data_IF_599834386310
#
_entry.id   IF_599834386310
#
_cell.length_a   1.000
_cell.length_b   1.000
_cell.length_c   1.000
_cell.angle_alpha   90.00
_cell.angle_beta   90.00
_cell.angle_gamma   90.00
#
_symmetry.space_group_name_H-M   'P 1'
#
loop_
_entity.id
_entity.type
_entity.pdbx_description
1 polymer ?
#
# COMPACT_ATOMS: atom_id res chain seq x y z
N UNK A 1 -0.23 15.59 -29.82
CA UNK A 1 0.40 15.76 -28.73
C UNK A 1 0.16 15.04 -27.51
N UNK A 2 -0.02 13.89 -27.60
CA UNK A 2 0.12 13.21 -25.94
C UNK A 2 1.06 11.93 -26.23
N UNK A 3 1.82 12.12 -27.08
CA UNK A 3 2.78 11.10 -27.30
C UNK A 3 4.15 11.36 -26.35
N UNK A 4 4.37 13.00 -26.42
CA UNK A 4 5.66 13.95 -25.66
C UNK A 4 5.89 13.65 -24.37
N UNK A 5 4.52 13.39 -23.37
CA UNK A 5 4.36 13.18 -21.64
C UNK A 5 4.67 11.64 -21.58
N UNK A 6 4.52 10.54 -22.34
CA UNK A 6 5.07 9.25 -21.92
C UNK A 6 6.56 9.38 -21.54
N UNK A 7 7.07 10.07 -23.25
CA UNK A 7 8.71 10.31 -22.71
C UNK A 7 9.73 10.62 -22.15
N UNK A 8 8.84 11.96 -21.03
CA UNK A 8 9.67 11.90 -20.09
C UNK A 8 9.65 11.22 -18.87
N UNK A 9 8.63 10.40 -18.47
CA UNK A 9 8.16 9.44 -17.32
C UNK A 9 9.66 8.47 -17.39
N UNK A 10 10.29 8.00 -18.68
CA UNK A 10 11.01 6.84 -18.72
C UNK A 10 12.04 7.08 -18.05
N UNK A 11 12.78 8.91 -18.02
CA UNK A 11 13.97 9.31 -17.43
C UNK A 11 14.39 9.70 -16.22
N UNK A 12 12.86 9.65 -15.27
CA UNK A 12 12.91 9.60 -13.96
C UNK A 12 13.41 8.13 -12.72
N UNK A 13 12.92 7.55 -13.80
CA UNK A 13 13.18 5.97 -12.80
C UNK A 13 14.48 5.57 -13.23
N UNK A 14 15.49 5.75 -14.06
CA UNK A 14 16.91 4.73 -14.21
C UNK A 14 18.03 5.57 -13.28
N UNK A 15 18.15 5.49 -12.52
CA UNK A 15 18.63 5.77 -11.45
C UNK A 15 19.47 4.80 -10.21
N UNK A 16 19.12 3.61 -10.94
CA UNK A 16 19.78 2.48 -10.56
C UNK A 16 20.69 1.84 -11.10
N UNK A 17 21.32 1.53 -12.17
CA UNK A 17 22.37 1.39 -13.05
C UNK A 17 23.51 2.06 -12.63
N UNK A 18 23.98 1.45 -11.65
CA UNK A 18 25.87 1.47 -10.81
C UNK A 18 25.99 1.82 -9.43
N UNK A 19 25.20 0.82 -8.85
CA UNK A 19 25.99 0.61 -6.99
C UNK A 19 27.19 -0.04 -7.06
N UNK A 20 27.99 0.87 -7.27
CA UNK A 20 29.53 0.22 -7.25
C UNK A 20 29.83 0.57 -5.53
N UNK A 21 30.44 -0.58 -4.91
CA UNK A 21 30.84 -1.07 -3.62
C UNK A 21 31.28 0.33 -2.88
N UNK A 22 30.35 0.66 -1.82
CA UNK A 22 30.74 1.77 -0.80
C UNK A 22 30.01 2.98 -1.19
N UNK A 23 28.42 3.21 -1.29
CA UNK A 23 27.45 3.97 -0.54
C UNK A 23 26.98 3.51 0.01
N UNK A 24 26.71 3.85 1.21
CA UNK A 24 25.75 3.81 2.67
C UNK A 24 24.21 3.53 1.70
N UNK A 25 24.09 2.68 2.07
CA UNK A 25 22.05 1.88 1.99
C UNK A 25 21.77 3.03 2.46
N UNK A 26 21.19 3.95 1.38
CA UNK A 26 19.72 4.91 1.58
C UNK A 26 18.65 3.68 2.33
N UNK A 27 18.40 3.44 3.02
CA UNK A 27 17.09 2.73 3.78
C UNK A 27 15.75 3.54 3.38
N UNK A 28 15.16 3.03 2.24
CA UNK A 28 13.81 3.56 1.62
C UNK A 28 13.21 3.08 2.61
N UNK A 29 12.54 3.18 3.49
CA UNK A 29 11.98 2.09 3.80
C UNK A 29 10.58 2.95 4.46
N UNK A 30 9.40 3.01 3.65
CA UNK A 30 8.21 4.25 4.89
C UNK A 30 7.43 3.63 5.16
N UNK A 31 7.01 3.81 6.49
CA UNK A 31 6.02 3.41 7.53
C UNK A 31 5.07 4.31 8.01
N UNK A 32 3.65 3.96 7.72
CA UNK A 32 2.28 5.03 7.78
C UNK A 32 1.15 3.73 8.18
N UNK A 33 0.07 4.36 7.85
CA UNK A 33 -1.44 3.60 8.48
C UNK A 33 -2.02 3.36 7.34
N UNK A 34 -2.76 2.53 6.93
CA UNK A 34 -4.01 2.23 6.27
C UNK A 34 -5.07 3.04 7.05
N UNK A 35 -5.04 4.39 5.79
CA UNK A 35 -5.86 5.54 6.15
C UNK A 35 -5.25 6.49 7.64
N UNK A 36 -5.99 7.80 7.38
CA UNK A 36 -5.48 8.66 8.45
C UNK A 36 -6.84 9.43 9.26
N UNK A 37 -7.95 9.34 8.38
CA UNK A 37 -9.20 9.74 9.46
C UNK A 37 -10.01 9.17 10.20
N UNK A 38 -9.49 8.74 10.85
CA UNK A 38 -9.90 7.72 12.10
C UNK A 38 -10.71 8.73 13.40
N UNK A 39 -12.00 9.03 13.46
CA UNK A 39 -13.01 9.75 15.09
C UNK A 39 -12.31 8.68 15.95
N UNK A 40 -11.89 7.69 16.08
CA UNK A 40 -11.23 7.60 17.48
C UNK A 40 -9.63 7.68 17.75
N UNK A 41 -9.03 8.16 16.56
CA UNK A 41 -8.08 8.63 16.65
C UNK A 41 -7.40 9.93 17.47
N UNK A 42 -8.69 10.54 18.00
CA UNK A 42 -8.83 11.78 18.90
C UNK A 42 -8.98 11.47 19.86
N UNK A 43 -7.66 12.11 20.45
CA UNK A 43 -7.15 12.21 22.29
C UNK A 43 -5.75 11.47 21.75
N UNK A 44 -5.69 9.59 21.42
CA UNK A 44 -5.06 8.86 21.20
C UNK A 44 -3.49 9.77 20.45
N UNK A 45 -4.14 10.21 18.96
CA UNK A 45 -3.28 10.77 18.23
C UNK A 45 -3.19 12.12 17.93
N UNK A 46 -5.01 12.19 17.50
CA UNK A 46 -5.32 13.76 17.00
C UNK A 46 -5.76 14.70 18.95
N UNK A 47 -5.50 16.29 18.51
CA UNK A 47 -5.50 17.41 19.23
C UNK A 47 -7.27 17.14 19.35
N UNK A 48 -8.02 16.71 20.54
CA UNK A 48 -9.26 17.28 20.83
C UNK A 48 -9.84 18.57 20.03
N UNK A 49 -10.97 17.95 19.45
CA UNK A 49 -11.50 19.21 18.53
C UNK A 49 -11.30 19.63 17.18
N UNK A 50 -10.09 18.63 16.62
CA UNK A 50 -9.41 18.84 15.38
C UNK A 50 -10.64 18.04 14.93
N UNK A 51 -10.76 18.83 13.53
CA UNK A 51 -11.62 18.75 12.35
C UNK A 51 -10.68 18.37 11.19
N UNK A 52 -11.60 17.05 10.69
CA UNK A 52 -10.99 15.93 9.86
C UNK A 52 -10.34 16.45 8.68
N UNK A 53 -10.56 18.13 8.14
CA UNK A 53 -9.96 18.55 7.30
C UNK A 53 -8.59 18.78 7.60
N UNK A 54 -8.33 19.17 8.75
CA UNK A 54 -6.93 19.25 9.10
C UNK A 54 -6.41 17.78 9.17
N UNK A 55 -6.76 16.47 9.62
CA UNK A 55 -5.87 15.73 10.07
C UNK A 55 -4.62 15.22 8.97
N UNK A 56 -4.95 15.02 7.79
CA UNK A 56 -3.51 14.86 6.58
C UNK A 56 -2.33 15.70 7.21
N UNK A 57 -2.76 16.83 7.06
CA UNK A 57 -1.59 17.59 7.23
C UNK A 57 -0.85 17.43 8.82
N UNK A 58 -1.87 17.67 9.78
CA UNK A 58 -0.89 17.22 10.80
C UNK A 58 -0.74 16.08 10.94
N UNK A 59 -1.40 14.71 9.96
CA UNK A 59 -0.36 13.11 10.18
C UNK A 59 1.04 13.03 9.66
N UNK A 60 1.01 14.29 8.31
CA UNK A 60 2.22 14.40 7.84
C UNK A 60 3.35 14.75 8.33
N UNK A 61 3.15 15.37 9.89
CA UNK A 61 4.44 15.91 11.12
C UNK A 61 4.80 14.89 11.61
N UNK A 62 4.44 13.39 11.12
CA UNK A 62 4.72 12.24 12.13
C UNK A 62 5.43 11.34 11.24
N UNK A 63 4.82 11.21 9.74
CA UNK A 63 4.68 10.54 8.87
C UNK A 63 4.82 10.81 7.22
N UNK A 64 5.66 10.20 6.86
CA UNK A 64 5.67 10.39 5.09
C UNK A 64 4.98 9.31 4.74
N UNK A 65 4.48 8.79 4.81
CA UNK A 65 3.47 7.86 3.92
C UNK A 65 2.18 7.31 4.23
N UNK A 66 1.17 6.98 3.64
CA UNK A 66 0.03 6.94 3.82
C UNK A 66 -1.04 6.02 2.78
N UNK A 67 -1.38 4.73 3.13
CA UNK A 67 -2.71 4.63 2.43
C UNK A 67 -3.55 5.09 2.54
N UNK A 68 -4.35 5.82 0.74
CA UNK A 68 -5.44 6.18 1.23
C UNK A 68 -6.37 4.76 1.05
N UNK A 69 -7.68 4.45 1.57
CA UNK A 69 -8.37 3.53 1.40
C UNK A 69 -10.04 4.22 0.87
N UNK A 70 -10.44 5.12 1.10
CA UNK A 70 -11.73 5.59 0.90
C UNK A 70 -12.23 5.33 -0.78
N UNK A 71 -11.20 5.26 -1.78
CA UNK A 71 -10.92 5.51 -3.21
C UNK A 71 -11.77 4.07 -3.23
N UNK A 72 -11.37 2.97 -2.50
CA UNK A 72 -11.98 1.46 -2.67
C UNK A 72 -13.90 1.49 -2.91
N UNK A 73 -14.16 2.27 -1.87
CA UNK A 73 -15.60 2.46 -1.79
C UNK A 73 -16.48 3.54 -3.00
N UNK A 74 -15.57 4.47 -3.32
CA UNK A 74 -16.11 5.33 -4.26
C UNK A 74 -15.07 5.88 -5.10
N UNK A 75 -15.40 6.28 -6.61
CA UNK A 75 -14.55 6.39 -7.66
C UNK A 75 -14.01 7.92 -6.93
N UNK A 76 -12.69 8.48 -7.19
CA UNK A 76 -12.12 9.25 -6.93
C UNK A 76 -12.21 10.49 -7.52
N UNK A 77 -12.34 11.38 -7.38
CA UNK A 77 -12.59 12.69 -7.85
C UNK A 77 -11.50 13.62 -7.45
N UNK A 78 -10.61 14.38 -8.95
CA UNK A 78 -9.67 15.12 -9.19
C UNK A 78 -9.45 16.19 -7.80
N UNK A 79 -10.08 16.94 -7.19
CA UNK A 79 -10.40 17.76 -6.00
C UNK A 79 -9.97 16.74 -4.71
N UNK A 80 -9.72 15.49 -5.02
CA UNK A 80 -9.55 14.92 -3.63
C UNK A 80 -8.14 14.69 -3.37
N UNK A 81 -7.71 14.02 -4.91
CA UNK A 81 -5.85 14.18 -4.45
C UNK A 81 -5.16 15.87 -4.98
N UNK A 82 -5.71 16.71 -5.13
CA UNK A 82 -5.60 18.12 -5.21
C UNK A 82 -5.48 18.56 -3.67
N UNK A 83 -6.18 18.26 -3.30
CA UNK A 83 -6.26 18.64 -1.51
C UNK A 83 -5.41 17.97 -0.83
N UNK A 84 -5.12 17.14 -1.14
CA UNK A 84 -3.84 15.88 -0.57
C UNK A 84 -2.56 16.18 -0.92
N UNK A 85 -2.39 16.59 -1.85
CA UNK A 85 -1.10 17.13 -2.94
C UNK A 85 -0.64 18.33 -1.87
N UNK A 86 -1.69 19.52 -1.68
CA UNK A 86 -1.45 20.82 -1.24
C UNK A 86 -1.00 20.74 0.36
N UNK A 87 -1.65 19.57 0.91
CA UNK A 87 -0.88 19.09 2.48
C UNK A 87 -0.31 18.45 3.07
N UNK A 88 0.52 17.98 1.98
CA UNK A 88 1.50 17.20 2.32
C UNK A 88 2.84 17.73 1.92
N UNK A 89 4.04 17.55 2.40
CA UNK A 89 5.22 17.59 2.15
C UNK A 89 5.31 17.15 1.06
N UNK A 90 6.70 17.79 0.16
CA UNK A 90 7.40 17.14 -1.08
C UNK A 90 7.46 15.71 -1.40
N UNK A 91 8.33 14.79 0.19
CA UNK A 91 8.76 13.81 0.12
C UNK A 91 7.73 13.01 0.54
N UNK A 92 6.24 13.33 0.95
CA UNK A 92 5.61 12.51 1.34
C UNK A 92 4.64 11.35 0.29
N UNK A 93 4.66 10.44 0.44
CA UNK A 93 4.16 9.28 -0.34
C UNK A 93 2.72 8.76 0.07
N UNK A 94 1.95 8.08 -1.29
CA UNK A 94 0.79 8.20 -1.38
C UNK A 94 0.71 6.03 -2.20
N UNK A 95 0.45 5.34 -1.00
CA UNK A 95 0.01 4.49 -1.44
C UNK A 95 -1.88 4.63 -2.23
N UNK A 96 -2.40 3.89 -2.99
CA UNK A 96 -4.08 4.25 -3.54
C UNK A 96 -4.73 3.35 -3.60
N UNK A 97 -5.58 2.61 -2.99
CA UNK A 97 -6.37 1.51 -2.81
C UNK A 97 -7.29 1.63 -3.92
N UNK A 98 -7.27 0.80 -4.99
CA UNK A 98 -8.21 0.50 -6.18
C UNK A 98 -9.55 0.28 -6.18
N UNK A 99 -10.34 1.45 -6.77
CA UNK A 99 -11.86 1.31 -6.59
C UNK A 99 -12.53 -0.26 -6.78
N UNK A 100 -13.12 -0.39 -5.55
CA UNK A 100 -13.87 -2.35 -5.60
C UNK A 100 -14.26 -2.84 -7.04
N UNK A 101 -14.96 -1.91 -7.85
CA UNK A 101 -15.20 -2.37 -9.27
C UNK A 101 -14.17 -3.21 -9.79
N UNK A 102 -13.15 -3.08 -9.67
CA UNK A 102 -11.63 -3.52 -10.24
C UNK A 102 -11.49 -4.71 -9.72
N UNK A 103 -11.89 -5.31 -8.94
CA UNK A 103 -10.97 -6.05 -7.81
C UNK A 103 -12.18 -7.16 -7.48
N UNK A 104 -13.35 -6.77 -6.66
CA UNK A 104 -14.59 -7.54 -5.87
C UNK A 104 -15.64 -7.38 -7.35
N UNK A 105 -16.03 -6.79 -7.73
CA UNK A 105 -17.04 -6.37 -8.88
C UNK A 105 -16.52 -7.00 -9.95
N UNK A 106 -15.33 -6.54 -9.99
CA UNK A 106 -14.53 -6.89 -11.60
C UNK A 106 -15.17 -6.59 -12.74
N UNK A 107 -16.38 -5.51 -12.59
CA UNK A 107 -17.15 -4.97 -13.72
C UNK A 107 -16.92 -3.97 -14.54
N UNK A 108 -15.24 -2.84 -13.92
CA UNK A 108 -15.16 -1.81 -14.44
C UNK A 108 -14.06 -1.92 -15.54
N UNK A 109 -14.10 -1.35 -16.58
CA UNK A 109 -13.21 -1.15 -17.53
C UNK A 109 -11.98 -0.48 -17.89
N UNK A 110 -11.54 0.19 -19.12
CA UNK A 110 -10.72 1.23 -19.73
C UNK A 110 -10.81 2.50 -18.83
N UNK A 111 -12.31 2.70 -19.41
CA UNK A 111 -12.57 4.30 -18.53
C UNK A 111 -13.05 4.57 -17.47
N UNK A 112 -13.16 3.17 -16.84
CA UNK A 112 -12.96 3.60 -15.32
C UNK A 112 -11.97 3.99 -14.88
N UNK A 113 -10.92 3.07 -15.46
CA UNK A 113 -9.20 3.35 -15.21
C UNK A 113 -8.45 4.41 -15.51
N UNK A 114 -8.91 4.93 -17.04
CA UNK A 114 -8.83 6.09 -16.91
C UNK A 114 -9.85 7.59 -15.98
N UNK A 115 -10.56 7.40 -15.65
CA UNK A 115 -11.34 8.53 -14.63
C UNK A 115 -10.28 8.23 -13.47
N UNK A 116 -10.18 6.86 -12.51
CA UNK A 116 -9.26 6.75 -11.92
C UNK A 116 -7.89 7.51 -11.70
N UNK A 117 -7.14 7.10 -12.62
CA UNK A 117 -5.65 7.58 -13.24
C UNK A 117 -5.98 9.52 -13.09
N UNK A 118 -6.62 9.97 -14.13
CA UNK A 118 -7.20 11.16 -13.96
C UNK A 118 -7.60 11.85 -12.80
N UNK A 119 -8.05 11.03 -11.80
CA UNK A 119 -8.59 11.33 -10.51
C UNK A 119 -7.18 11.59 -9.49
N UNK A 120 -5.77 10.67 -10.03
CA UNK A 120 -4.34 10.47 -9.78
C UNK A 120 -3.62 11.60 -9.68
N UNK A 121 -4.25 12.19 -10.85
CA UNK A 121 -2.88 12.71 -11.52
C UNK A 121 -2.20 13.80 -10.66
N UNK A 122 -2.37 14.99 -9.72
CA UNK A 122 -2.19 15.95 -8.83
C UNK A 122 -0.94 14.88 -7.87
N UNK A 123 -1.48 14.11 -7.58
CA UNK A 123 -0.39 13.17 -7.20
C UNK A 123 1.22 12.71 -8.13
N UNK A 124 0.46 12.19 -8.76
CA UNK A 124 1.15 11.34 -10.23
C UNK A 124 2.39 12.45 -10.56
N UNK A 125 1.94 13.59 -10.75
CA UNK A 125 2.43 14.97 -11.39
C UNK A 125 3.60 14.77 -10.28
N UNK A 126 3.50 15.14 -9.22
CA UNK A 126 4.00 16.16 -8.16
C UNK A 126 4.89 14.66 -7.58
N UNK A 127 4.99 13.40 -7.94
CA UNK A 127 5.87 12.32 -7.92
C UNK A 127 5.21 11.64 -6.70
N UNK A 128 4.19 11.82 -5.69
CA UNK A 128 3.83 11.71 -4.14
C UNK A 128 3.00 10.03 -4.39
N UNK A 129 3.00 9.49 -5.61
CA UNK A 129 2.29 8.22 -5.97
C UNK A 129 3.11 7.22 -5.86
N UNK A 130 3.10 6.50 -4.80
CA UNK A 130 4.34 5.30 -4.61
C UNK A 130 3.52 4.62 -5.60
N UNK A 131 2.08 3.73 -5.59
CA UNK A 131 1.79 2.50 -5.85
C UNK A 131 0.28 2.51 -5.98
N UNK A 132 -0.66 2.07 -6.87
CA UNK A 132 -1.96 1.57 -6.58
C UNK A 132 -1.77 0.31 -6.13
N UNK A 133 -2.78 0.27 -4.96
CA UNK A 133 -3.41 -1.30 -4.59
C UNK A 133 -4.36 -1.85 -5.10
N UNK A 134 -4.42 -2.58 -5.72
CA UNK A 134 -5.47 -3.70 -5.99
C UNK A 134 -5.25 -4.68 -4.76
N UNK A 135 -6.15 -4.87 -4.22
CA UNK A 135 -6.55 -6.18 -2.94
C UNK A 135 -7.86 -6.79 -3.36
N UNK A 136 -7.61 -7.56 -3.78
CA UNK A 136 -8.40 -9.23 -3.82
C UNK A 136 -9.32 -9.43 -2.70
N UNK A 137 -10.27 -9.42 -2.97
CA UNK A 137 -11.16 -11.03 -1.91
C UNK A 137 -10.55 -12.29 -1.70
N UNK A 138 -11.17 -13.17 -0.54
CA UNK A 138 -10.78 -14.41 -0.65
C UNK A 138 -11.09 -15.28 -1.47
N UNK A 139 -12.48 -14.94 -2.11
CA UNK A 139 -13.19 -15.70 -2.90
C UNK A 139 -12.72 -15.30 -4.49
N UNK A 140 -11.13 -14.80 -4.20
CA UNK A 140 -10.06 -14.43 -5.75
C UNK A 140 -9.21 -15.63 -5.56
N UNK A 141 -10.05 -16.62 -6.68
CA UNK A 141 -8.95 -18.24 -6.50
C UNK A 141 -7.84 -18.12 -7.62
N UNK A 142 -7.01 -18.89 -7.55
CA UNK A 142 -5.96 -18.59 -8.09
C UNK A 142 -6.29 -19.81 -9.71
N UNK A 143 -7.03 -19.17 -10.54
CA UNK A 143 -7.91 -20.03 -11.91
C UNK A 143 -7.69 -19.31 -13.23
N UNK A 144 -7.07 -19.58 -14.19
CA UNK A 144 -7.50 -18.81 -15.62
C UNK A 144 -7.89 -18.03 -15.44
N UNK A 145 -9.00 -17.97 -15.38
CA UNK A 145 -10.01 -16.43 -15.58
C UNK A 145 -9.29 -15.39 -14.77
N UNK A 146 -9.42 -15.80 -13.86
CA UNK A 146 -8.52 -14.42 -12.42
C UNK A 146 -7.03 -14.35 -12.91
N UNK A 147 -6.57 -15.51 -13.47
CA UNK A 147 -4.90 -14.55 -14.11
C UNK A 147 -5.10 -13.81 -15.42
N UNK A 148 -6.16 -14.20 -16.43
CA UNK A 148 -6.27 -13.26 -17.45
C UNK A 148 -6.59 -12.07 -16.84
N UNK A 149 -7.87 -11.39 -15.86
CA UNK A 149 -8.05 -10.47 -14.99
C UNK A 149 -7.55 -9.45 -14.44
N UNK A 150 -5.69 -10.11 -13.72
CA UNK A 150 -4.41 -9.37 -13.60
C UNK A 150 -4.13 -9.00 -14.45
N UNK A 151 -3.71 -9.79 -15.75
CA UNK A 151 -3.34 -9.22 -16.71
C UNK A 151 -4.22 -8.62 -18.07
N UNK A 152 -5.43 -7.89 -17.77
CA UNK A 152 -6.34 -6.49 -18.25
C UNK A 152 -6.34 -5.69 -17.07
N UNK A 153 -6.25 -5.85 -15.39
CA UNK A 153 -6.09 -5.01 -15.19
C UNK A 153 -4.29 -4.21 -15.18
N UNK A 154 -3.42 -4.57 -15.08
CA UNK A 154 -1.99 -4.08 -16.13
C UNK A 154 -1.99 -3.46 -16.98
N UNK A 155 -2.96 -3.96 -18.03
CA UNK A 155 -3.06 -2.93 -19.21
C UNK A 155 -4.14 -1.65 -19.09
N UNK A 156 -5.17 -2.27 -17.78
CA UNK A 156 -5.82 -1.02 -17.73
C UNK A 156 -4.83 0.34 -16.89
N UNK A 157 -4.09 -0.16 -16.15
CA UNK A 157 -2.93 0.85 -15.40
C UNK A 157 -1.66 0.91 -15.86
N UNK A 158 -0.74 0.81 -16.96
CA UNK A 158 -0.13 0.57 -17.69
C UNK A 158 0.88 1.77 -17.52
N UNK A 159 2.07 2.14 -17.08
CA UNK A 159 2.36 3.03 -16.65
C UNK A 159 2.48 3.47 -15.13
N UNK A 160 1.46 2.81 -14.34
CA UNK A 160 1.47 2.95 -12.81
C UNK A 160 2.35 2.23 -12.41
N UNK A 161 2.85 2.16 -10.96
CA UNK A 161 3.17 0.65 -10.40
C UNK A 161 1.92 0.17 -9.52
N UNK A 162 1.23 -0.92 -9.63
CA UNK A 162 0.54 -2.05 -9.50
C UNK A 162 1.22 -2.78 -8.42
N UNK A 163 0.63 -3.32 -6.83
CA UNK A 163 0.77 -3.38 -6.34
C UNK A 163 -0.46 -4.41 -5.76
N UNK A 164 -0.27 -5.39 -6.25
CA UNK A 164 -1.35 -6.92 -5.67
C UNK A 164 -1.13 -7.41 -4.25
N UNK A 165 -2.43 -7.32 -4.03
CA UNK A 165 -2.60 -8.23 -2.35
C UNK A 165 -3.93 -9.44 -2.79
N UNK A 166 -3.30 -10.43 -2.29
CA UNK A 166 -3.96 -11.44 -2.12
C UNK A 166 -4.40 -12.08 -1.25
N UNK A 167 -5.72 -12.65 -0.66
CA UNK A 167 -6.04 -13.04 0.59
C UNK A 167 -6.07 -14.32 0.27
N UNK A 168 -6.31 -15.10 -0.67
CA UNK A 168 -6.49 -16.64 -0.42
C UNK A 168 -4.89 -17.15 -0.78
N UNK A 169 -4.68 -18.18 -0.29
CA UNK A 169 -3.46 -18.87 0.08
C UNK A 169 -2.81 -19.45 -1.61
N UNK A 170 -3.91 -19.85 -2.24
CA UNK A 170 -4.34 -20.60 -3.35
C UNK A 170 -3.18 -20.09 -4.52
N UNK A 171 -2.93 -18.67 -4.53
CA UNK A 171 -2.13 -17.54 -4.79
C UNK A 171 -0.31 -17.89 -4.48
N UNK A 172 0.10 -18.86 -3.91
CA UNK A 172 1.20 -18.68 -3.28
C UNK A 172 1.73 -19.74 -4.53
N UNK A 173 2.34 -19.05 -5.15
CA UNK A 173 2.93 -20.55 -5.69
C UNK A 173 4.24 -19.91 -6.87
N UNK A 174 5.25 -20.22 -7.09
CA UNK A 174 6.17 -20.06 -8.02
C UNK A 174 5.81 -19.40 -9.57
N UNK A 175 4.52 -20.32 -10.07
CA UNK A 175 4.15 -19.49 -11.33
C UNK A 175 3.59 -18.17 -11.64
N UNK A 176 3.24 -17.73 -9.94
CA UNK A 176 2.17 -16.42 -9.96
C UNK A 176 3.58 -15.40 -9.82
N UNK A 177 4.48 -15.55 -8.72
CA UNK A 177 5.65 -14.68 -8.13
C UNK A 177 6.09 -14.62 -9.74
N UNK A 178 6.55 -15.35 -10.43
CA UNK A 178 7.26 -15.00 -11.95
C UNK A 178 6.38 -14.16 -12.88
N UNK A 179 4.55 -14.49 -12.78
CA UNK A 179 4.30 -13.65 -13.94
C UNK A 179 3.98 -12.54 -13.05
N UNK A 180 3.91 -11.83 -11.54
CA UNK A 180 4.03 -11.14 -11.17
C UNK A 180 5.28 -10.04 -11.99
N UNK A 181 6.29 -10.74 -12.02
CA UNK A 181 7.85 -10.11 -12.29
C UNK A 181 7.70 -9.60 -13.60
N UNK A 182 7.02 -10.64 -14.58
CA UNK A 182 7.43 -10.40 -16.28
C UNK A 182 6.64 -9.18 -16.14
N UNK A 183 5.45 -9.02 -15.92
CA UNK A 183 4.11 -8.31 -15.84
C UNK A 183 4.56 -6.67 -14.73
N UNK A 184 5.33 -6.95 -13.93
CA UNK A 184 6.28 -5.77 -13.39
C UNK A 184 4.48 -5.16 -12.53
N UNK A 185 4.39 -6.35 -11.78
CA UNK A 185 3.37 -5.75 -10.71
C UNK A 185 3.91 -6.16 -9.33
N UNK A 186 4.14 -5.48 -8.32
CA UNK A 186 4.33 -5.52 -7.16
C UNK A 186 3.76 -6.83 -5.99
N UNK A 187 4.19 -7.78 -5.26
CA UNK A 187 3.09 -8.69 -4.68
C UNK A 187 3.47 -8.07 -3.20
N UNK A 188 1.95 -7.65 -2.35
CA UNK A 188 1.76 -7.19 -1.50
C UNK A 188 2.32 -8.42 -0.57
N UNK A 189 3.12 -8.21 0.85
CA UNK A 189 3.17 -9.12 1.92
C UNK A 189 2.09 -8.90 2.78
N UNK A 190 1.82 -9.57 3.44
CA UNK A 190 1.08 -9.69 4.54
C UNK A 190 1.31 -10.16 5.87
N UNK A 191 0.79 -9.26 6.62
CA UNK A 191 0.45 -9.67 8.10
C UNK A 191 -0.59 -9.92 8.77
N UNK A 192 -1.26 -11.45 8.78
CA UNK A 192 -2.63 -11.82 9.21
C UNK A 192 -2.53 -12.94 9.95
N UNK A 193 -3.94 -13.45 10.71
CA UNK A 193 -4.01 -14.28 11.54
C UNK A 193 -3.45 -15.38 11.06
N UNK A 194 -3.07 -16.89 11.66
CA UNK A 194 -2.85 -18.13 11.15
C UNK A 194 -3.76 -19.13 10.98
N UNK A 195 -4.89 -18.51 10.35
CA UNK A 195 -6.00 -19.05 9.87
C UNK A 195 -5.54 -19.73 8.80
N UNK A 196 -6.25 -21.06 8.52
CA UNK A 196 -6.44 -22.32 7.26
C UNK A 196 -7.00 -21.36 5.91
N UNK A 197 -6.05 -21.36 5.27
CA UNK A 197 -6.78 -20.92 3.85
C UNK A 197 -6.07 -19.19 3.92
N UNK A 198 -5.46 -18.47 4.47
CA UNK A 198 -5.10 -17.35 4.34
C UNK A 198 -3.44 -17.36 4.39
N UNK A 199 -2.81 -15.88 3.97
CA UNK A 199 -1.58 -16.17 3.37
C UNK A 199 -0.64 -16.03 4.80
N UNK A 200 0.16 -16.34 5.14
CA UNK A 200 0.81 -16.73 6.20
C UNK A 200 2.10 -16.51 5.96
N UNK A 201 2.96 -15.15 6.39
CA UNK A 201 4.54 -15.16 6.49
C UNK A 201 5.07 -15.39 5.25
N UNK A 202 4.07 -15.00 3.78
CA UNK A 202 5.26 -14.82 2.65
C UNK A 202 5.59 -13.56 2.23
N UNK A 203 6.94 -13.54 2.11
CA UNK A 203 7.65 -12.65 1.53
C UNK A 203 8.12 -12.27 0.01
N UNK A 204 8.16 -11.38 -0.70
CA UNK A 204 8.80 -11.57 -2.18
C UNK A 204 8.72 -10.02 -2.40
N UNK A 205 9.74 -9.76 -3.28
CA UNK A 205 9.73 -8.66 -3.75
C UNK A 205 9.49 -9.07 -5.50
N UNK A 206 8.56 -8.14 -6.34
CA UNK A 206 8.42 -8.70 -7.55
C UNK A 206 8.16 -7.13 -8.76
N UNK A 207 8.44 -6.31 -8.17
CA UNK A 207 8.23 -5.29 -8.78
C UNK A 207 9.57 -3.71 -8.19
N UNK A 208 9.44 -2.70 -8.35
CA UNK A 208 10.22 -1.73 -8.00
C UNK A 208 9.97 -1.37 -6.39
N UNK A 209 8.45 -1.87 -6.25
CA UNK A 209 8.45 -1.26 -4.52
C UNK A 209 7.87 -2.72 -3.81
N UNK A 210 8.86 -2.84 -3.09
CA UNK A 210 8.04 -3.54 -1.93
C UNK A 210 6.94 -3.37 -1.24
N UNK A 211 6.18 -4.02 -0.78
CA UNK A 211 4.73 -3.66 0.34
C UNK A 211 4.27 -4.60 1.19
N UNK A 212 4.89 -3.92 2.61
CA UNK A 212 3.93 -4.61 3.90
C UNK A 212 2.87 -3.88 4.38
N UNK A 213 1.61 -5.43 4.45
CA UNK A 213 0.85 -4.81 5.31
C UNK A 213 0.62 -5.45 6.37
N UNK A 214 0.22 -4.56 7.62
CA UNK A 214 0.03 -5.33 8.79
C UNK A 214 -1.67 -5.03 9.17
N UNK A 215 -2.43 -6.69 9.04
CA UNK A 215 -3.38 -6.06 9.14
C UNK A 215 -4.27 -6.57 10.37
N UNK A 216 -2.95 -7.38 11.61
CA UNK A 216 -3.71 -7.68 13.05
C UNK A 216 -3.65 -8.84 13.09
N UNK A 217 -3.03 -10.20 14.31
CA UNK A 217 -3.60 -11.60 14.47
C UNK A 217 -4.45 -11.30 15.01
N UNK A 218 -5.44 -10.82 15.21
CA UNK A 218 -7.38 -11.08 16.22
C UNK A 218 -7.67 -12.49 15.15
N UNK A 219 -7.50 -13.78 15.36
CA UNK A 219 -7.66 -14.73 14.78
C UNK A 219 -9.22 -15.39 15.27
N UNK A 220 -9.82 -15.24 16.50
CA UNK A 220 -11.07 -14.92 17.11
C UNK A 220 -11.96 -13.79 16.01
N UNK A 221 -11.77 -12.97 16.05
CA UNK A 221 -12.61 -11.65 15.39
C UNK A 221 -12.51 -11.90 13.89
N UNK A 222 -11.81 -12.60 13.17
CA UNK A 222 -11.39 -12.76 11.91
C UNK A 222 -12.34 -12.47 10.82
N UNK A 223 -13.22 -13.29 11.39
CA UNK A 223 -14.82 -13.82 10.49
C UNK A 223 -16.08 -13.19 11.44
N UNK A 224 -15.94 -13.52 12.24
CA UNK A 224 -17.07 -13.45 13.26
C UNK A 224 -17.23 -12.10 13.81
N UNK A 225 -15.64 -11.25 13.85
CA UNK A 225 -16.02 -9.41 14.23
C UNK A 225 -17.17 -8.44 13.40
N UNK A 226 -17.49 -7.81 13.83
CA UNK A 226 -18.51 -6.73 12.95
C UNK A 226 -17.34 -5.61 12.70
N UNK A 227 -17.45 -5.48 11.70
CA UNK A 227 -17.06 -3.84 11.27
C UNK A 227 -15.18 -4.24 11.02
N UNK A 228 -14.86 -3.26 11.72
CA UNK A 228 -13.29 -3.59 11.87
C UNK A 228 -13.03 -3.85 13.32
N UNK A 229 -13.56 -4.83 13.80
CA UNK A 229 -13.01 -5.87 15.33
C UNK A 229 -11.62 -6.91 14.57
N UNK A 230 -11.86 -7.07 13.26
CA UNK A 230 -10.85 -7.72 12.98
C UNK A 230 -9.56 -7.55 12.91
N UNK A 231 -9.17 -6.66 13.00
CA UNK A 231 -8.87 -5.46 12.91
C UNK A 231 -8.20 -4.89 14.14
N UNK A 232 -8.39 -5.15 15.47
CA UNK A 232 -8.34 -4.45 16.78
C UNK A 232 -7.85 -5.12 17.17
N UNK A 233 -5.81 -5.51 17.10
CA UNK A 233 -4.95 -5.88 17.35
C UNK A 233 -4.03 -5.08 17.83
N UNK A 234 -3.36 -4.99 18.76
CA UNK A 234 -1.87 -4.29 19.11
C UNK A 234 -0.39 -5.43 18.89
N UNK A 235 0.00 -4.58 18.48
CA UNK A 235 1.30 -5.74 18.05
C UNK A 235 2.14 -5.15 18.92
N UNK A 236 2.86 -6.15 19.86
CA UNK A 236 3.87 -6.91 20.57
C UNK A 236 5.21 -6.16 20.50
N UNK A 237 6.07 -5.32 20.86
CA UNK A 237 7.79 -5.00 20.33
C UNK A 237 8.48 -6.13 20.08
N UNK A 238 8.28 -7.80 20.39
CA UNK A 238 8.37 -9.02 20.04
C UNK A 238 8.05 -9.20 18.37
N UNK A 239 6.83 -9.13 17.81
CA UNK A 239 6.33 -9.18 16.52
C UNK A 239 7.07 -8.11 15.75
N UNK A 240 7.08 -7.03 16.18
CA UNK A 240 7.40 -6.32 15.35
C UNK A 240 8.97 -5.83 14.90
N UNK A 241 9.76 -6.75 15.76
CA UNK A 241 11.39 -6.83 15.57
C UNK A 241 11.06 -7.94 14.69
N UNK A 242 10.23 -8.85 14.40
CA UNK A 242 10.29 -10.36 13.79
C UNK A 242 10.42 -9.59 12.39
N UNK A 243 10.37 -8.03 12.06
CA UNK A 243 9.98 -7.91 10.72
C UNK A 243 11.35 -6.98 9.98
N UNK A 244 11.87 -6.24 11.29
CA UNK A 244 13.25 -5.60 11.11
C UNK A 244 14.71 -6.31 9.98
N UNK A 245 14.70 -7.68 10.51
CA UNK A 245 15.70 -8.46 9.28
C UNK A 245 15.16 -8.15 7.98
N UNK A 246 13.92 -8.97 7.55
CA UNK A 246 12.99 -8.84 6.48
C UNK A 246 12.84 -7.71 5.57
N UNK A 247 12.54 -6.58 6.37
CA UNK A 247 12.22 -5.32 5.97
C UNK A 247 13.36 -4.72 5.34
N UNK A 248 14.80 -4.50 5.71
CA UNK A 248 16.32 -4.75 5.11
C UNK A 248 16.15 -5.50 4.08
N UNK A 249 15.91 -6.87 4.13
CA UNK A 249 15.84 -7.36 2.80
C UNK A 249 15.13 -6.86 1.50
N UNK A 250 13.81 -6.81 2.55
CA UNK A 250 12.66 -6.20 0.92
C UNK A 250 13.26 -4.96 0.47
N UNK A 251 13.92 -3.78 1.75
CA UNK A 251 14.29 -2.62 0.94
C UNK A 251 15.28 -2.88 0.04
N UNK A 252 16.88 -3.52 0.24
CA UNK A 252 17.55 -4.00 -0.73
C UNK A 252 17.44 -4.84 -2.09
N UNK A 253 16.36 -5.52 -2.43
CA UNK A 253 15.48 -6.03 -3.42
C UNK A 253 14.78 -5.12 -4.52
N UNK A 254 14.49 -4.07 -3.67
CA UNK A 254 13.53 -2.42 -3.97
C UNK A 254 13.92 -1.52 -4.48
N UNK A 255 13.42 -0.42 -5.20
CA UNK A 255 13.61 0.82 -5.01
C UNK A 255 13.12 1.61 -3.87
N UNK A 256 11.79 1.48 -3.36
CA UNK A 256 11.24 1.63 -2.32
C UNK A 256 10.37 0.39 -1.15
N UNK A 257 10.48 0.66 -0.06
CA UNK A 257 9.61 -0.50 0.79
C UNK A 257 8.46 0.49 1.27
N UNK A 258 7.29 0.18 1.30
CA UNK A 258 5.87 0.35 2.07
C UNK A 258 5.63 0.08 3.30
N UNK A 259 5.10 0.29 4.18
CA UNK A 259 5.08 -0.71 5.87
C UNK A 259 3.08 0.21 6.07
N UNK A 260 2.59 -0.49 6.03
CA UNK A 260 0.81 -0.11 6.38
C UNK A 260 0.48 -0.86 7.45
N UNK A 261 0.08 0.08 8.23
CA UNK A 261 -0.52 -0.90 9.75
C UNK A 261 -1.99 -0.24 9.30
N UNK A 262 -2.79 -1.41 9.16
CA UNK A 262 -3.84 -1.23 9.01
C UNK A 262 -4.86 -2.19 10.35
N UNK A 263 -4.30 -2.44 10.82
CA UNK A 263 -4.70 -2.76 13.03
C UNK A 263 -5.55 -1.28 13.57
N UNK A 264 -6.39 -0.14 13.09
CA UNK A 264 -6.38 0.96 12.67
C UNK A 264 -7.11 1.43 14.16
N UNK A 265 -8.04 0.34 15.04
CA UNK A 265 -8.84 0.70 15.88
C UNK A 265 -8.14 1.39 17.19
N UNK A 266 -8.79 2.51 17.49
CA UNK A 266 -8.47 3.08 19.15
C UNK A 266 -7.11 3.68 19.20
N UNK A 267 -6.45 3.79 17.58
CA UNK A 267 -5.39 4.28 17.16
C UNK A 267 -3.93 3.28 17.26
N UNK A 268 -4.01 1.92 17.85
CA UNK A 268 -3.32 0.79 17.71
C UNK A 268 -1.92 0.96 16.35
N UNK A 269 -2.94 1.15 15.21
CA UNK A 269 -1.81 1.21 14.29
C UNK A 269 -1.37 2.64 14.01
N UNK A 270 -1.11 3.88 14.92
CA UNK A 270 -0.27 4.71 15.08
C UNK A 270 0.75 4.15 15.81
N UNK A 271 0.52 3.53 17.06
CA UNK A 271 1.25 3.11 18.20
C UNK A 271 2.18 2.43 17.93
N UNK A 272 2.15 1.02 16.92
CA UNK A 272 2.48 0.51 16.28
C UNK A 272 3.57 0.96 15.23
N UNK A 273 3.03 2.00 14.54
CA UNK A 273 3.92 2.75 13.24
C UNK A 273 5.27 3.39 13.79
N UNK A 274 4.58 3.91 14.96
CA UNK A 274 6.00 4.92 15.66
C UNK A 274 6.80 3.76 16.50
N UNK A 275 6.67 2.66 16.84
CA UNK A 275 6.80 1.91 17.06
C UNK A 275 7.99 1.26 16.23
N UNK A 276 7.89 0.72 15.47
CA UNK A 276 8.62 0.31 14.43
C UNK A 276 9.83 1.37 13.66
N UNK A 277 8.81 2.32 13.37
CA UNK A 277 9.63 3.83 13.29
C UNK A 277 11.55 3.41 13.80
N UNK A 278 10.85 3.63 15.66
CA UNK A 278 11.92 4.03 16.28
C UNK A 278 13.09 2.74 16.66
N UNK A 279 12.43 1.45 16.47
CA UNK A 279 13.32 -0.03 16.00
C UNK A 279 14.16 0.39 14.41
N UNK A 280 13.63 1.04 13.43
CA UNK A 280 14.21 1.16 12.10
C UNK A 280 15.12 2.60 12.27
N UNK A 281 15.09 3.30 13.60
CA UNK A 281 16.56 4.40 14.00
C UNK A 281 15.61 5.36 12.61
N UNK A 282 14.44 5.81 12.79
CA UNK A 282 13.73 6.74 11.68
C UNK A 282 13.58 7.82 12.83
N UNK A 283 13.19 7.53 13.72
CA UNK A 283 12.66 8.89 14.75
C UNK A 283 13.92 8.88 15.98
#
# INVERSE_FOLDING_TARGET
MWNYIVALFYCVFNINAGRGPGKGVFIMIRVGTAGYSYKDWIGPFYPEGMKSSAMLEYYSLFFNFVEVNSTYYHMPGLKLFEGMNKKTPDDFRFAVKLFGGFTHERDCGREEADKFIYALSPVIESGKLSCILAQFPYSFHCNSENFDHLKRLREHFNGSELCIEFRNRGWIKSEVFDMLRREKMGFVCVDEPGIRGLIKNVMAVTSGTAYLRLHGRNAEKWYSGEGSERYDYLYSGSELLEWIGRLREMDEESGVTLVSFNNHPKGKAIENAKALMGYLGQV
#
